data_IF_711825716697
#
_entry.id   IF_711825716697
#
_cell.length_a   1.000
_cell.length_b   1.000
_cell.length_c   1.000
_cell.angle_alpha   90.00
_cell.angle_beta   90.00
_cell.angle_gamma   90.00
#
_symmetry.space_group_name_H-M   'P 1'
#
loop_
_entity.id
_entity.type
_entity.pdbx_description
1 polymer ?
#
# COMPACT_ATOMS: atom_id res chain seq x y z
N UNK A 1 12.26 -13.22 -5.45
CA UNK A 1 11.33 -12.04 -4.62
C UNK A 1 12.05 -11.28 -3.66
N UNK A 2 12.40 -9.98 -3.94
CA UNK A 2 12.55 -9.18 -2.52
C UNK A 2 11.58 -8.87 -2.01
N UNK A 3 11.57 -8.73 -1.04
CA UNK A 3 10.21 -7.86 -0.02
C UNK A 3 11.12 -6.72 0.93
N UNK A 4 11.95 -6.67 1.19
CA UNK A 4 12.69 -6.10 2.39
C UNK A 4 13.85 -5.56 2.03
N UNK A 5 14.88 -4.72 1.91
CA UNK A 5 15.81 -3.99 1.38
C UNK A 5 16.43 -2.78 2.32
N UNK A 6 17.66 -3.03 3.29
CA UNK A 6 18.14 -2.32 3.84
C UNK A 6 19.56 -1.68 3.06
N UNK A 7 19.56 -0.44 3.34
CA UNK A 7 21.05 0.37 2.44
C UNK A 7 21.60 1.12 3.34
N UNK A 8 20.95 1.06 4.83
CA UNK A 8 21.61 1.57 5.91
C UNK A 8 22.98 2.01 5.36
N UNK A 9 23.63 2.93 6.03
CA UNK A 9 25.05 3.64 6.05
C UNK A 9 25.87 3.40 4.58
N UNK A 10 25.06 3.61 3.56
CA UNK A 10 25.73 3.61 2.46
C UNK A 10 25.92 4.74 1.79
N UNK A 11 26.92 5.20 1.32
CA UNK A 11 27.07 6.74 0.49
C UNK A 11 25.88 7.25 -0.32
N UNK A 12 25.01 7.80 -0.64
CA UNK A 12 24.57 8.07 -1.78
C UNK A 12 25.01 9.00 -2.92
N UNK A 13 25.41 8.88 -3.94
CA UNK A 13 25.69 10.25 -4.86
C UNK A 13 25.22 10.86 -5.21
N UNK A 14 26.09 12.25 -4.64
CA UNK A 14 25.16 13.57 -4.91
C UNK A 14 24.14 14.06 -3.99
N UNK A 15 23.46 12.87 -2.93
CA UNK A 15 22.40 12.65 -2.11
C UNK A 15 21.12 12.29 -3.02
N UNK A 16 21.46 11.52 -3.43
CA UNK A 16 20.29 10.62 -4.52
C UNK A 16 20.18 9.97 -4.87
N UNK A 17 19.05 8.94 -5.11
CA UNK A 17 19.09 7.52 -4.63
C UNK A 17 19.41 6.38 -5.89
N UNK A 18 20.23 6.03 -6.08
CA UNK A 18 21.03 5.55 -7.59
C UNK A 18 20.53 3.63 -7.33
N UNK A 19 20.48 3.11 -8.19
CA UNK A 19 20.41 1.36 -8.35
C UNK A 19 19.06 1.22 -8.33
N UNK A 20 18.05 1.81 -7.51
CA UNK A 20 16.54 1.47 -7.34
C UNK A 20 16.19 1.72 -8.45
N UNK A 21 14.93 0.58 -9.00
CA UNK A 21 14.24 0.62 -10.39
C UNK A 21 13.25 -0.32 -9.93
N UNK A 22 12.55 -0.13 -11.42
CA UNK A 22 11.08 -0.69 -11.19
C UNK A 22 11.06 -2.85 -11.32
N UNK A 23 12.06 -3.25 -11.11
CA UNK A 23 11.94 -4.70 -10.84
C UNK A 23 11.84 -4.62 -9.27
N UNK A 24 11.96 -4.15 -8.05
CA UNK A 24 11.54 -4.43 -6.72
C UNK A 24 10.30 -3.55 -6.59
N UNK A 25 9.52 -4.29 -8.19
CA UNK A 25 7.92 -4.38 -7.19
C UNK A 25 7.05 -5.60 -6.21
N UNK A 26 7.83 -6.27 -5.33
CA UNK A 26 7.52 -6.65 -4.37
C UNK A 26 7.93 -6.27 -2.74
N UNK A 27 8.53 -4.85 -3.31
CA UNK A 27 9.34 -4.46 -1.82
C UNK A 27 8.09 -3.85 -1.05
N UNK A 28 8.52 -4.31 0.33
CA UNK A 28 7.11 -3.92 1.29
C UNK A 28 7.95 -2.99 2.36
N UNK A 29 9.45 -3.56 2.60
CA UNK A 29 10.08 -2.75 3.41
C UNK A 29 11.13 -2.22 2.91
N UNK A 30 11.68 -0.80 2.85
CA UNK A 30 12.79 -0.36 2.50
C UNK A 30 13.58 0.98 3.55
N UNK A 31 14.73 0.48 3.89
CA UNK A 31 15.66 1.44 4.51
C UNK A 31 16.72 2.25 3.95
N UNK A 32 16.85 3.09 4.12
CA UNK A 32 18.02 4.19 3.73
C UNK A 32 18.21 4.96 4.96
N UNK A 33 18.65 4.54 5.53
CA UNK A 33 19.23 5.26 6.77
C UNK A 33 20.69 5.46 6.96
N UNK A 34 20.78 7.12 7.14
CA UNK A 34 22.39 8.02 7.24
C UNK A 34 23.29 7.36 6.06
N UNK A 35 22.10 7.59 4.68
CA UNK A 35 22.99 7.82 3.57
C UNK A 35 23.46 8.94 2.85
N UNK A 36 23.07 10.61 3.31
CA UNK A 36 23.18 11.72 2.71
C UNK A 36 22.24 12.08 2.03
N UNK A 37 21.11 11.31 1.85
CA UNK A 37 20.22 11.81 0.79
C UNK A 37 19.77 13.34 1.23
N UNK A 38 19.46 13.49 -0.05
CA UNK A 38 18.87 15.24 0.04
C UNK A 38 17.56 15.09 -0.66
N UNK A 39 17.45 14.32 -1.95
CA UNK A 39 15.92 14.20 -2.18
C UNK A 39 15.57 12.88 -2.62
N UNK A 40 14.37 12.59 -2.72
CA UNK A 40 13.65 11.44 -3.44
C UNK A 40 13.03 11.55 -4.51
N UNK A 41 13.62 12.58 -5.48
CA UNK A 41 13.13 12.80 -6.95
C UNK A 41 13.07 11.23 -7.82
N UNK A 42 14.45 10.37 -7.54
CA UNK A 42 14.50 9.26 -8.33
C UNK A 42 14.43 8.30 -7.04
N UNK A 43 13.60 8.19 -6.41
CA UNK A 43 12.58 6.68 -5.92
C UNK A 43 11.63 6.39 -6.98
N UNK A 44 12.10 5.01 -7.30
CA UNK A 44 10.94 4.40 -8.46
C UNK A 44 9.55 3.86 -7.56
N UNK A 45 8.84 3.84 -8.91
CA UNK A 45 7.16 3.07 -8.03
C UNK A 45 7.30 2.21 -7.44
N UNK A 46 6.66 2.25 -5.98
CA UNK A 46 7.00 1.21 -5.08
C UNK A 46 5.74 0.93 -4.76
N UNK A 47 5.11 0.24 -5.65
CA UNK A 47 2.99 0.25 -4.37
C UNK A 47 3.10 -0.89 -4.03
N UNK A 48 3.95 -1.84 -3.58
CA UNK A 48 3.49 -2.40 -2.52
C UNK A 48 4.06 -2.02 -0.96
N UNK A 49 5.26 -1.13 -0.93
CA UNK A 49 6.02 -0.72 0.17
C UNK A 49 5.09 -0.03 1.00
N UNK A 50 5.16 -0.57 2.25
CA UNK A 50 4.22 -0.22 3.38
C UNK A 50 5.06 0.68 4.50
N UNK A 51 6.66 0.25 4.53
CA UNK A 51 7.51 1.17 5.18
C UNK A 51 8.43 1.24 4.95
N UNK A 52 8.63 2.82 5.49
CA UNK A 52 10.26 3.47 4.84
C UNK A 52 10.55 4.13 6.12
N UNK A 53 12.25 3.63 5.98
CA UNK A 53 12.76 4.40 6.91
C UNK A 53 13.53 5.42 6.33
N UNK A 54 14.00 6.17 6.59
CA UNK A 54 14.99 7.51 6.16
C UNK A 54 15.39 8.32 7.35
N UNK A 55 15.82 7.84 8.00
CA UNK A 55 16.24 8.82 9.07
C UNK A 55 17.71 8.80 9.02
N UNK A 56 18.27 10.15 9.90
CA UNK A 56 19.57 10.56 10.06
C UNK A 56 19.87 10.60 8.26
N UNK A 57 19.13 11.39 7.64
CA UNK A 57 19.15 12.03 5.76
C UNK A 57 19.34 14.08 5.94
N UNK A 58 19.18 14.59 4.99
CA UNK A 58 19.50 16.01 4.59
C UNK A 58 18.30 16.27 3.80
N UNK A 59 17.52 15.80 4.18
CA UNK A 59 16.06 15.58 3.12
C UNK A 59 15.42 16.97 3.99
N UNK A 60 15.04 17.96 2.99
CA UNK A 60 14.42 19.29 3.45
C UNK A 60 12.80 19.94 2.81
N UNK A 61 12.49 18.65 2.02
CA UNK A 61 10.97 18.87 1.03
C UNK A 61 11.23 17.73 -0.04
N UNK A 62 10.07 17.82 -0.77
CA UNK A 62 9.81 16.87 -2.27
C UNK A 62 9.35 15.41 -1.56
N UNK A 63 8.82 15.83 -0.16
CA UNK A 63 7.95 14.76 0.18
C UNK A 63 6.21 14.39 -0.86
N UNK A 64 5.75 15.04 -1.64
CA UNK A 64 4.79 14.93 -2.44
C UNK A 64 5.17 14.02 -3.26
N UNK A 65 6.31 13.37 -3.58
CA UNK A 65 6.90 12.83 -4.41
C UNK A 65 5.91 10.89 -3.74
N UNK A 66 6.51 11.16 -2.56
CA UNK A 66 5.96 9.65 -1.90
C UNK A 66 4.56 9.27 -2.03
N UNK A 67 3.57 10.09 -1.91
CA UNK A 67 2.12 9.99 -2.46
C UNK A 67 2.30 9.44 -4.15
N UNK A 68 2.92 9.66 -4.89
CA UNK A 68 2.95 9.17 -6.63
C UNK A 68 3.53 8.13 -6.45
N UNK A 69 4.45 7.45 -5.57
CA UNK A 69 5.78 6.62 -5.72
C UNK A 69 5.02 5.31 -4.75
N UNK A 70 4.78 6.00 -3.44
CA UNK A 70 4.52 4.60 -2.27
C UNK A 70 3.14 5.10 -2.26
N UNK A 71 2.10 5.14 -2.64
CA UNK A 71 0.90 4.94 -2.14
C UNK A 71 -0.15 4.27 -1.13
N UNK A 72 0.78 3.05 -0.77
CA UNK A 72 0.08 2.23 0.02
C UNK A 72 1.04 2.41 1.37
N UNK A 73 1.84 3.23 1.41
CA UNK A 73 3.00 3.92 2.93
C UNK A 73 2.23 3.96 4.36
N UNK A 74 2.10 2.87 4.83
CA UNK A 74 1.82 2.84 6.44
C UNK A 74 2.47 3.73 7.40
N UNK A 75 3.83 3.32 7.01
CA UNK A 75 5.08 3.55 8.15
C UNK A 75 6.50 4.59 7.37
N UNK A 76 6.41 5.78 7.78
CA UNK A 76 7.33 6.75 7.21
C UNK A 76 8.11 7.51 8.26
N UNK A 77 9.32 6.67 8.52
CA UNK A 77 10.31 7.50 9.52
C UNK A 77 11.23 8.64 9.06
N UNK A 78 11.10 10.35 9.24
CA UNK A 78 11.71 11.46 8.60
C UNK A 78 12.90 11.64 9.42
N UNK A 79 12.87 11.26 10.93
CA UNK A 79 13.80 11.26 11.94
C UNK A 79 15.23 11.88 11.77
N UNK A 80 15.54 13.15 12.41
CA UNK A 80 17.02 14.03 11.87
C UNK A 80 17.22 14.14 10.59
N UNK A 81 16.18 14.03 10.22
CA UNK A 81 16.39 15.17 9.01
C UNK A 81 16.26 16.97 8.91
N UNK A 82 15.91 17.96 7.89
CA UNK A 82 15.92 18.84 7.76
C UNK A 82 14.58 19.60 7.44
N UNK A 83 13.26 18.77 8.16
CA UNK A 83 12.10 19.48 8.04
C UNK A 83 11.98 20.78 8.76
N UNK A 84 11.48 21.69 8.45
CA UNK A 84 11.57 23.20 9.26
C UNK A 84 10.12 23.43 9.65
N UNK A 85 9.03 23.40 8.87
CA UNK A 85 7.98 23.67 8.55
C UNK A 85 6.77 23.18 8.34
N UNK A 86 5.20 23.27 8.35
CA UNK A 86 4.29 22.47 8.14
C UNK A 86 3.86 22.56 6.58
N UNK A 87 4.53 23.42 5.98
CA UNK A 87 4.22 23.36 4.66
C UNK A 87 5.17 22.12 4.04
N UNK A 88 5.97 21.73 4.17
CA UNK A 88 7.00 20.74 4.00
C UNK A 88 6.46 19.71 4.16
N UNK A 89 5.33 19.19 5.53
CA UNK A 89 4.73 18.17 5.90
C UNK A 89 3.49 18.15 5.54
N UNK A 90 2.92 19.25 4.68
CA UNK A 90 1.65 18.77 4.31
C UNK A 90 1.29 18.12 2.81
N UNK A 91 2.63 18.19 2.13
CA UNK A 91 2.85 17.74 1.18
C UNK A 91 2.51 15.82 1.34
N UNK A 92 2.40 15.23 2.68
CA UNK A 92 2.06 14.02 3.21
C UNK A 92 0.56 13.32 3.33
N UNK A 93 -0.29 14.86 3.16
CA UNK A 93 -1.66 14.63 3.25
C UNK A 93 -2.04 13.73 2.32
N UNK A 94 -1.50 13.76 1.01
CA UNK A 94 -1.82 12.59 -0.37
C UNK A 94 -1.87 10.85 0.27
N UNK A 95 -1.08 10.97 1.15
CA UNK A 95 -0.53 9.71 1.54
C UNK A 95 -1.43 9.24 2.59
N UNK A 96 -2.67 8.69 1.76
CA UNK A 96 -4.12 8.24 2.68
C UNK A 96 -3.93 7.34 3.82
N UNK A 97 -3.02 5.70 3.62
CA UNK A 97 -2.97 5.07 4.50
C UNK A 97 -1.85 4.96 5.06
N UNK A 98 -1.25 6.14 5.12
CA UNK A 98 -0.11 6.87 6.16
C UNK A 98 -0.80 6.76 7.71
N UNK A 99 -0.17 5.62 8.80
CA UNK A 99 -0.71 5.85 9.98
C UNK A 99 0.51 5.79 10.90
N UNK A 100 1.86 5.87 10.85
CA UNK A 100 2.37 6.39 11.39
C UNK A 100 3.67 6.99 10.97
N UNK A 101 3.91 8.38 11.44
CA UNK A 101 4.93 9.52 10.90
C UNK A 101 6.19 9.38 12.65
N UNK A 102 7.42 9.39 11.69
CA UNK A 102 8.23 9.97 12.66
C UNK A 102 9.36 11.13 12.41
N UNK A 103 8.89 12.72 12.80
CA UNK A 103 9.74 13.64 12.61
C UNK A 103 10.86 14.14 13.98
N UNK A 104 10.82 13.02 14.62
CA UNK A 104 11.82 13.09 15.88
C UNK A 104 13.48 13.97 15.68
N UNK A 105 13.84 14.64 16.14
CA UNK A 105 14.92 15.33 15.93
C UNK A 105 14.94 16.19 14.41
N UNK A 106 13.91 16.99 14.16
CA UNK A 106 13.92 17.45 13.02
C UNK A 106 13.83 18.89 13.51
N UNK A 107 13.78 20.26 12.34
CA UNK A 107 13.74 21.58 13.00
C UNK A 107 12.31 22.09 13.50
N UNK A 108 11.17 20.97 13.13
CA UNK A 108 9.97 21.34 13.09
C UNK A 108 9.34 21.24 14.59
N UNK A 109 9.68 19.98 15.08
CA UNK A 109 9.37 20.08 16.67
C UNK A 109 9.66 20.66 17.57
N UNK A 110 10.42 21.74 17.49
CA UNK A 110 10.90 23.01 17.89
C UNK A 110 9.75 24.28 18.24
N UNK A 111 8.58 23.80 17.75
CA UNK A 111 7.02 24.80 17.16
C UNK A 111 6.73 24.51 18.59
N UNK A 112 5.85 25.84 19.17
CA UNK A 112 4.82 25.66 20.47
C UNK A 112 3.84 24.43 20.45
N UNK A 113 3.13 24.42 19.09
CA UNK A 113 1.80 23.98 19.39
C UNK A 113 2.73 21.93 18.13
N UNK A 114 3.77 21.49 18.19
CA UNK A 114 4.26 21.15 17.64
C UNK A 114 2.84 19.83 16.64
N UNK A 115 3.02 19.11 17.64
CA UNK A 115 2.39 17.81 17.83
C UNK A 115 0.73 18.25 17.22
N UNK A 116 -0.10 18.81 18.30
CA UNK A 116 -1.51 19.57 17.41
C UNK A 116 -1.29 19.64 16.14
N UNK A 117 -0.63 21.06 15.38
CA UNK A 117 -0.35 21.37 14.29
C UNK A 117 -0.29 19.93 13.22
N UNK A 118 0.46 19.22 13.70
CA UNK A 118 0.87 17.86 12.64
C UNK A 118 -0.54 16.76 12.82
N UNK A 119 -1.27 16.71 14.09
CA UNK A 119 -2.45 15.86 13.81
C UNK A 119 -3.75 16.73 13.25
N UNK A 120 -3.95 18.22 12.97
CA UNK A 120 -4.72 18.64 12.75
C UNK A 120 -4.40 18.69 11.11
N UNK A 121 -3.16 18.74 10.66
CA UNK A 121 -2.47 18.76 9.36
C UNK A 121 -2.65 17.28 8.61
N UNK A 122 -2.53 16.69 9.15
CA UNK A 122 -2.56 15.31 8.88
C UNK A 122 -3.47 14.18 9.74
N UNK A 123 -4.84 14.41 9.43
CA UNK A 123 -5.83 13.74 10.08
C UNK A 123 -5.91 12.42 9.56
N UNK A 124 -5.26 11.65 8.65
CA UNK A 124 -5.18 10.45 8.44
C UNK A 124 -3.92 9.34 9.40
N UNK A 125 -2.88 10.11 10.19
CA UNK A 125 -2.36 9.30 11.13
C UNK A 125 -2.78 8.85 12.33
N UNK A 126 -2.27 8.05 13.05
CA UNK A 126 -2.89 8.12 14.08
C UNK A 126 -1.41 7.64 15.27
N UNK A 127 0.01 7.89 15.05
CA UNK A 127 0.90 7.93 15.83
C UNK A 127 1.97 8.83 15.20
N UNK A 128 2.62 9.88 16.02
CA UNK A 128 2.84 10.72 15.60
C UNK A 128 4.81 10.31 16.42
N UNK A 129 5.63 10.43 15.89
CA UNK A 129 7.11 10.14 17.17
C UNK A 129 7.09 9.23 17.91
N UNK A 130 6.03 7.88 17.62
CA UNK A 130 5.83 6.79 18.03
C UNK A 130 4.69 6.75 19.44
N UNK A 131 3.67 7.96 19.18
CA UNK A 131 2.64 8.54 20.45
C UNK A 131 1.70 9.08 19.58
N UNK A 132 0.53 8.58 20.00
CA UNK A 132 -0.62 8.88 19.24
C UNK A 132 -1.15 10.28 20.11
N UNK A 133 -2.60 10.82 19.76
CA UNK A 133 -2.69 11.88 20.15
C UNK A 133 -3.21 12.39 21.83
N UNK A 134 -3.32 10.80 22.33
CA UNK A 134 -3.46 10.51 23.53
C UNK A 134 -2.47 10.15 24.96
N UNK A 135 -1.08 10.22 24.04
CA UNK A 135 0.31 10.33 24.43
C UNK A 135 0.35 8.54 24.54
N UNK A 136 -0.48 7.68 24.39
CA UNK A 136 -0.01 6.40 23.77
C UNK A 136 0.77 5.93 23.06
N UNK A 137 1.56 4.69 23.88
CA UNK A 137 2.50 4.19 22.91
C UNK A 137 2.12 3.31 21.55
N UNK A 138 2.51 3.62 20.65
CA UNK A 138 2.25 2.93 19.08
C UNK A 138 2.77 0.93 19.78
N UNK A 139 1.74 0.66 18.91
CA UNK A 139 2.21 -0.86 19.07
C UNK A 139 3.69 -1.33 18.30
N UNK A 140 4.06 -2.38 18.96
CA UNK A 140 5.41 -2.76 18.08
C UNK A 140 4.89 -3.54 16.79
N UNK A 141 5.13 -2.59 15.64
CA UNK A 141 4.66 -2.94 14.74
C UNK A 141 5.43 -4.28 13.68
N UNK A 142 5.39 -5.41 14.28
CA UNK A 142 5.54 -6.94 14.23
C UNK A 142 4.13 -7.43 13.84
N UNK A 143 2.96 -6.74 13.99
CA UNK A 143 1.50 -7.42 13.68
C UNK A 143 0.66 -7.13 13.10
N UNK A 144 0.95 -6.17 11.56
CA UNK A 144 0.62 -5.52 10.95
C UNK A 144 0.51 -6.09 9.88
N UNK A 145 1.12 -7.55 9.57
CA UNK A 145 0.58 -8.23 8.78
C UNK A 145 -1.06 -9.11 8.96
N UNK A 146 -2.01 -8.58 8.16
CA UNK A 146 -3.14 -8.85 8.24
C UNK A 146 -4.53 -8.69 9.17
N UNK A 147 -5.04 -7.45 8.17
CA UNK A 147 -6.21 -7.52 7.80
C UNK A 147 -7.52 -6.76 6.54
N UNK A 148 -7.27 -7.27 5.36
CA UNK A 148 -8.14 -6.82 4.38
C UNK A 148 -9.10 -6.57 5.14
N UNK A 149 -9.41 -4.67 5.18
CA UNK A 149 -11.05 -4.16 4.76
C UNK A 149 -11.12 -2.91 3.87
N UNK A 150 -10.82 -3.35 2.55
CA UNK A 150 -10.84 -1.68 1.88
C UNK A 150 -12.91 -2.20 1.42
N UNK A 151 -13.31 -3.18 1.23
CA UNK A 151 -14.58 -3.40 1.29
C UNK A 151 -15.63 -2.52 2.52
N UNK A 152 -15.44 -1.09 2.87
CA UNK A 152 -16.26 -0.19 3.30
C UNK A 152 -17.54 -0.38 2.57
N UNK A 153 -18.61 -1.70 2.74
CA UNK A 153 -19.64 -1.37 2.33
C UNK A 153 -20.54 -0.24 2.25
N UNK A 154 -20.90 0.21 1.43
CA UNK A 154 -21.54 1.38 1.16
C UNK A 154 -23.07 0.80 1.10
N UNK A 155 -23.68 1.06 2.33
CA UNK A 155 -24.74 1.06 2.95
C UNK A 155 -25.97 1.01 2.37
N UNK A 156 -26.64 0.06 3.42
CA UNK A 156 -28.19 -0.36 3.20
C UNK A 156 -28.45 0.99 4.01
N UNK A 157 -29.66 1.13 2.32
CA UNK A 157 -30.65 2.79 3.41
C UNK A 157 -31.64 2.57 2.59
N UNK A 158 -32.96 1.96 2.21
CA UNK A 158 -34.23 1.69 1.52
C UNK A 158 -34.97 0.75 2.00
N UNK A 159 -35.08 0.48 2.94
CA UNK A 159 -37.01 0.59 3.18
C UNK A 159 -37.67 -0.40 2.19
N UNK A 160 -38.63 -1.06 2.84
CA UNK A 160 -39.92 -1.14 2.02
C UNK A 160 -40.18 -2.65 2.96
N UNK A 161 -41.07 -2.78 3.95
CA UNK A 161 -42.09 -3.42 4.03
C UNK A 161 -42.04 -5.45 4.60
N UNK A 162 -42.50 -5.76 5.48
CA UNK A 162 -42.92 -7.45 5.94
C UNK A 162 -44.63 -7.19 4.76
N UNK A 163 -44.84 -8.34 4.71
CA UNK A 163 -46.10 -8.54 4.62
C UNK A 163 -46.43 -9.90 4.74
N UNK A 164 -46.88 -11.09 5.62
CA UNK A 164 -47.38 -12.23 5.59
C UNK A 164 -47.78 -12.68 5.05
N UNK A 165 -48.18 -13.57 4.43
CA UNK A 165 -50.11 -14.94 3.81
C UNK A 165 -49.71 -15.62 2.94
N UNK A 166 -49.88 -16.70 3.78
CA UNK A 166 -50.85 -18.15 3.18
C UNK A 166 -50.97 -18.82 1.54
N UNK A 167 -50.38 -20.17 1.96
CA UNK A 167 -50.83 -21.33 1.72
C UNK A 167 -51.64 -21.33 0.57
N UNK A 168 -51.72 -21.93 -0.82
CA UNK A 168 -52.57 -23.06 -1.04
C UNK A 168 -52.26 -23.50 -2.50
N UNK A 169 -52.28 -25.08 -2.57
CA UNK A 169 -52.45 -26.46 -2.79
C UNK A 169 -52.56 -26.13 -5.14
N UNK A 170 -52.18 -27.87 -5.35
CA UNK A 170 -52.66 -28.22 -6.53
C UNK A 170 -52.73 -28.05 -7.46
N UNK A 171 -51.71 -28.40 -8.91
CA UNK A 171 -52.67 -29.16 -10.09
C UNK A 171 -51.84 -30.31 -10.74
N UNK A 172 -51.82 -30.92 -10.13
CA UNK A 172 -51.06 -32.90 -11.04
C UNK A 172 -50.94 -32.43 -12.69
N UNK A 173 -50.05 -33.53 -13.37
CA UNK A 173 -50.08 -33.72 -14.38
C UNK A 173 -48.95 -34.71 -15.12
N UNK A 174 -49.17 -35.55 -15.71
CA UNK A 174 -48.25 -37.07 -15.79
C UNK A 174 -46.81 -37.28 -16.68
N UNK A 175 -46.12 -38.15 -16.60
CA UNK A 175 -45.08 -37.86 -17.02
C UNK A 175 -44.93 -38.76 -18.40
N UNK A 176 -43.76 -38.33 -19.22
CA UNK A 176 -43.63 -38.24 -20.20
C UNK A 176 -41.99 -39.21 -20.65
N UNK A 177 -41.83 -40.53 -21.02
CA UNK A 177 -40.71 -40.95 -21.31
C UNK A 177 -40.11 -40.46 -22.52
N UNK A 178 -38.84 -40.91 -23.07
CA UNK A 178 -38.32 -41.08 -23.91
C UNK A 178 -36.71 -41.14 -24.29
N UNK A 179 -36.13 -42.06 -23.98
CA UNK A 179 -35.22 -43.22 -24.71
C UNK A 179 -34.59 -42.40 -25.47
N UNK A 180 -33.09 -42.21 -25.03
CA UNK A 180 -32.30 -42.88 -25.25
C UNK A 180 -31.75 -43.05 -27.38
N UNK A 181 -30.16 -43.51 -26.93
CA UNK A 181 -29.44 -43.78 -27.87
C UNK A 181 -28.62 -42.56 -28.16
N UNK A 182 -27.00 -42.48 -28.60
CA UNK A 182 -26.09 -43.84 -28.00
C UNK A 182 -25.06 -43.28 -29.58
N UNK A 183 -23.84 -43.85 -29.25
CA UNK A 183 -22.59 -43.59 -30.36
C UNK A 183 -21.52 -43.04 -30.15
N UNK A 184 -20.50 -42.41 -29.64
CA UNK A 184 -19.11 -42.95 -30.22
C UNK A 184 -18.74 -43.04 -31.54
N UNK A 185 -17.60 -42.17 -31.97
CA UNK A 185 -16.34 -42.60 -32.26
C UNK A 185 -15.36 -41.75 -32.48
N UNK A 186 -14.06 -42.61 -31.93
CA UNK A 186 -12.61 -42.28 -32.50
C UNK A 186 -12.89 -41.03 -33.74
N UNK A 187 -11.32 -40.41 -33.68
CA UNK A 187 -9.92 -40.92 -33.02
C UNK A 187 -8.70 -39.93 -34.52
N UNK A 188 -7.68 -40.51 -33.67
CA UNK A 188 -7.23 -40.37 -35.18
C UNK A 188 -5.87 -38.75 -35.43
N UNK A 189 -4.92 -38.64 -35.23
CA UNK A 189 -3.73 -38.40 -35.89
C UNK A 189 -3.62 -37.38 -36.53
N UNK A 190 -2.78 -36.23 -36.57
CA UNK A 190 -1.55 -36.15 -37.68
C UNK A 190 -0.43 -35.31 -37.38
N UNK A 191 0.97 -35.93 -37.32
CA UNK A 191 1.88 -35.29 -37.12
C UNK A 191 2.23 -34.50 -38.39
N UNK A 192 3.31 -33.68 -38.41
CA UNK A 192 3.53 -32.79 -39.19
C UNK A 192 4.55 -31.63 -39.05
N UNK A 193 6.10 -32.61 -39.76
CA UNK A 193 7.53 -32.09 -39.33
C UNK A 193 7.51 -31.13 -40.67
N UNK A 194 8.66 -29.88 -40.47
CA UNK A 194 8.91 -29.33 -41.55
C UNK A 194 10.26 -28.54 -41.14
N UNK A 195 11.42 -29.33 -41.26
CA UNK A 195 12.57 -28.70 -41.78
C UNK A 195 12.45 -28.48 -43.08
N UNK A 196 13.63 -27.04 -43.35
CA UNK A 196 14.25 -26.84 -44.37
C UNK A 196 14.64 -25.63 -44.16
N UNK A 197 16.36 -25.63 -44.39
CA UNK A 197 17.27 -24.48 -44.55
C UNK A 197 17.00 -23.88 -46.14
N UNK A 198 17.01 -22.97 -46.79
CA UNK A 198 18.55 -22.73 -47.57
C UNK A 198 18.25 -20.91 -48.23
N UNK A 199 19.77 -21.10 -48.22
CA UNK A 199 20.65 -19.67 -48.35
C UNK A 199 20.05 -18.69 -48.42
#
# INVERSE_FOLDING_TARGET
>A
KVTELVLDNCRSSNGEIEGLNDSFKELEFLSMANVELTSLAKLPTLSKLRKLELSDNIISGGLEVLAERCPNLTYLNLSGNKIKDLGTVEALQNLKNLKSLDLFNCEITNLEDYRDSIFELLQQITYLDGFDQEDNEAPDSEDDDDEGNFLKETVDRSKGDEDDDDEDEDEAGPPGEYEEEDDEDDGGSDLGEGEEEEE
#
